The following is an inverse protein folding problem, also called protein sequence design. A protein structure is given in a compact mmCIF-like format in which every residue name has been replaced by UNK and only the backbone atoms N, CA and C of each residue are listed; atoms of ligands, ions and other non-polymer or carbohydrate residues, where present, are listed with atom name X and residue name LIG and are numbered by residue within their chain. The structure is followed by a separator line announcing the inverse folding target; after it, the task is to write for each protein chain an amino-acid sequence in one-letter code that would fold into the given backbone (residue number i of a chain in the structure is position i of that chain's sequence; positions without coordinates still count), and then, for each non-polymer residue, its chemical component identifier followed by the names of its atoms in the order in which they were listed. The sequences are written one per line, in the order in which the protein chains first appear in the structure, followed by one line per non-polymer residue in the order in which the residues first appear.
data_IF_144669126199
#
_entry.id   IF_144669126199
#
_cell.length_a   1.000
_cell.length_b   1.000
_cell.length_c   1.000
_cell.angle_alpha   90.00
_cell.angle_beta   90.00
_cell.angle_gamma   90.00
#
_symmetry.space_group_name_H-M   'P 1'
#
loop_
_entity.id
_entity.type
_entity.pdbx_description
1 polymer ?
#
# COMPACT_ATOMS: atom_id res chain seq x y z
N UNK A 1 9.03 32.48 -18.60
CA UNK A 1 7.45 32.18 -18.64
C UNK A 1 6.89 30.68 -17.92
N UNK A 2 6.18 30.98 -16.91
CA UNK A 2 6.10 29.74 -16.34
C UNK A 2 4.55 29.29 -16.94
N UNK A 3 4.73 28.46 -17.73
CA UNK A 3 3.44 27.55 -18.12
C UNK A 3 2.78 27.13 -17.23
N UNK A 4 1.20 26.96 -17.30
CA UNK A 4 0.41 25.91 -16.54
C UNK A 4 0.81 24.81 -16.63
N UNK A 5 0.79 24.37 -15.81
CA UNK A 5 0.71 22.53 -15.43
C UNK A 5 -0.33 21.97 -16.20
N UNK A 6 -0.03 20.83 -17.02
CA UNK A 6 -0.81 20.19 -17.86
C UNK A 6 -1.63 19.15 -16.66
N UNK A 7 -2.84 18.60 -16.57
CA UNK A 7 -3.40 17.86 -15.61
C UNK A 7 -3.53 16.76 -16.36
N UNK A 8 -3.40 15.66 -15.57
CA UNK A 8 -3.70 14.40 -16.47
C UNK A 8 -5.15 13.32 -15.57
N UNK A 9 -5.85 12.47 -16.11
CA UNK A 9 -6.90 11.91 -15.72
C UNK A 9 -6.41 10.70 -15.20
N UNK A 10 -7.11 9.78 -14.20
CA UNK A 10 -6.14 8.37 -13.89
C UNK A 10 -6.86 7.71 -15.14
N UNK A 11 -7.59 7.49 -15.99
CA UNK A 11 -7.35 6.90 -17.18
C UNK A 11 -6.01 7.14 -18.22
N UNK A 12 -5.68 8.41 -18.04
CA UNK A 12 -4.79 8.78 -19.25
C UNK A 12 -2.99 8.09 -18.49
N UNK A 13 -3.29 8.31 -16.98
CA UNK A 13 -2.08 7.56 -16.28
C UNK A 13 -2.69 6.09 -16.52
N UNK A 14 -3.16 5.55 -16.35
CA UNK A 14 -3.70 3.68 -16.56
C UNK A 14 -3.16 3.49 -17.99
N UNK A 15 -3.14 4.45 -18.63
CA UNK A 15 -2.93 3.77 -20.25
C UNK A 15 -1.24 3.94 -20.36
N UNK A 16 -0.45 5.45 -19.77
CA UNK A 16 0.77 5.31 -19.85
C UNK A 16 1.63 4.13 -19.14
N UNK A 17 0.96 3.45 -18.50
CA UNK A 17 1.38 2.78 -17.05
C UNK A 17 0.87 1.22 -18.00
N UNK A 18 0.36 1.02 -18.28
CA UNK A 18 -0.62 -0.14 -18.75
C UNK A 18 -0.87 -1.17 -17.44
N UNK A 19 -1.59 -0.02 -16.71
CA UNK A 19 -2.75 -0.96 -16.02
C UNK A 19 -3.75 -0.53 -15.75
N UNK A 20 -4.36 -0.52 -14.93
CA UNK A 20 -6.10 -0.38 -14.90
C UNK A 20 -6.44 0.69 -13.74
N UNK A 21 -7.43 1.28 -14.79
CA UNK A 21 -7.54 2.84 -14.37
C UNK A 21 -8.30 2.62 -12.55
N UNK A 22 -9.03 1.11 -12.15
CA UNK A 22 -9.15 1.35 -10.95
C UNK A 22 -7.90 1.47 -10.26
N UNK A 23 -6.76 0.46 -10.97
CA UNK A 23 -5.72 0.72 -9.72
C UNK A 23 -4.42 1.86 -9.37
N UNK A 24 -5.30 2.52 -10.54
CA UNK A 24 -4.80 4.18 -10.34
C UNK A 24 -5.58 5.00 -9.32
N UNK A 25 -6.54 4.72 -9.74
CA UNK A 25 -7.77 5.39 -8.34
C UNK A 25 -7.74 4.66 -7.12
N UNK A 26 -7.82 3.05 -7.03
CA UNK A 26 -6.96 2.69 -5.52
C UNK A 26 -6.04 3.19 -4.92
N UNK A 27 -4.87 3.52 -5.85
CA UNK A 27 -3.57 3.88 -5.25
C UNK A 27 -3.69 5.36 -5.21
N UNK A 28 -4.69 6.23 -5.55
CA UNK A 28 -4.59 7.34 -5.01
C UNK A 28 -5.23 7.70 -3.57
N UNK A 29 -6.76 6.75 -3.72
CA UNK A 29 -7.91 6.54 -2.36
C UNK A 29 -6.98 5.94 -1.17
N UNK A 30 -5.98 5.30 -1.16
CA UNK A 30 -5.07 4.51 -0.41
C UNK A 30 -4.05 5.44 -0.25
N UNK A 31 -4.09 6.54 -0.38
CA UNK A 31 -2.34 7.35 -0.25
C UNK A 31 -1.30 7.07 -0.75
N UNK A 32 -1.48 6.12 -1.45
CA UNK A 32 0.01 5.59 -1.85
C UNK A 32 0.82 6.36 -2.77
N UNK A 33 0.03 7.13 -4.05
CA UNK A 33 0.47 7.51 -5.07
C UNK A 33 0.18 8.86 -5.01
N UNK A 34 1.53 9.77 -5.48
CA UNK A 34 0.63 11.36 -5.51
C UNK A 34 -0.32 11.81 -6.20
N UNK A 35 -1.20 12.83 -5.97
CA UNK A 35 -2.26 12.89 -7.08
C UNK A 35 -2.68 14.23 -6.58
N UNK A 36 -3.19 15.52 -7.35
CA UNK A 36 -4.10 16.41 -7.25
C UNK A 36 -6.04 16.24 -6.89
N UNK A 37 -6.97 16.93 -6.00
CA UNK A 37 -7.60 16.66 -5.81
C UNK A 37 -8.62 18.03 -6.12
N UNK A 38 -9.19 17.71 -7.77
CA UNK A 38 -9.88 19.01 -8.33
C UNK A 38 -11.32 18.72 -8.78
N UNK A 39 -12.14 19.69 -8.35
CA UNK A 39 -13.84 19.11 -8.69
C UNK A 39 -14.00 17.54 -8.11
N UNK A 40 -13.43 17.36 -7.08
CA UNK A 40 -13.85 16.19 -6.68
C UNK A 40 -12.89 14.58 -7.32
N UNK A 41 -12.73 15.35 -8.64
CA UNK A 41 -11.54 13.96 -8.87
C UNK A 41 -10.18 13.52 -9.05
N UNK A 42 -9.59 12.66 -9.44
CA UNK A 42 -8.51 12.64 -9.00
C UNK A 42 -7.39 13.11 -10.62
N UNK A 43 -6.55 13.58 -10.06
CA UNK A 43 -5.70 14.76 -11.31
C UNK A 43 -3.98 14.18 -11.00
N UNK A 44 -3.16 13.94 -12.20
CA UNK A 44 -2.31 13.70 -11.85
C UNK A 44 -1.41 14.77 -12.73
N UNK A 45 -0.02 15.08 -12.22
CA UNK A 45 0.98 15.67 -12.82
C UNK A 45 2.08 14.77 -13.59
N UNK A 46 2.93 15.41 -14.78
CA UNK A 46 3.40 14.31 -15.27
C UNK A 46 4.84 14.06 -14.23
N UNK A 47 5.29 14.72 -13.19
CA UNK A 47 5.95 14.71 -12.31
C UNK A 47 5.36 13.78 -10.90
N UNK A 48 4.09 13.34 -10.71
CA UNK A 48 3.58 12.61 -10.15
C UNK A 48 3.34 11.06 -10.86
N UNK A 49 3.55 10.94 -12.04
CA UNK A 49 3.64 9.89 -12.88
C UNK A 49 5.41 9.11 -12.99
N UNK A 50 6.17 10.26 -12.58
CA UNK A 50 7.59 9.74 -12.96
C UNK A 50 7.61 9.23 -11.11
N UNK A 51 7.01 9.77 -10.08
CA UNK A 51 7.47 9.60 -8.53
C UNK A 51 6.26 7.94 -9.08
N UNK A 52 5.67 8.10 -9.27
CA UNK A 52 4.64 6.69 -9.16
C UNK A 52 5.81 5.68 -9.97
N UNK A 53 6.15 5.46 -11.14
CA UNK A 53 7.32 4.66 -11.82
C UNK A 53 8.12 4.59 -10.65
N UNK A 54 8.74 5.63 -9.83
CA UNK A 54 10.33 5.43 -9.26
C UNK A 54 9.86 4.42 -7.89
N UNK A 55 8.41 4.90 -7.45
CA UNK A 55 8.20 4.13 -6.04
C UNK A 55 7.65 1.86 -6.66
N UNK A 56 7.70 2.06 -8.01
CA UNK A 56 7.42 0.64 -8.66
C UNK A 56 8.60 -0.18 -8.76
N UNK A 57 9.81 0.77 -9.33
CA UNK A 57 10.74 0.42 -9.66
C UNK A 57 11.39 -0.58 -9.33
N UNK A 58 11.61 -1.79 -9.08
CA UNK A 58 12.34 -3.14 -9.09
C UNK A 58 13.65 -3.01 -9.86
N UNK A 59 14.78 -2.37 -9.18
CA UNK A 59 16.54 -2.37 -9.99
C UNK A 59 16.80 -3.61 -9.51
N UNK A 60 17.55 -4.35 -10.41
CA UNK A 60 18.07 -5.74 -10.15
C UNK A 60 19.12 -5.09 -9.11
N UNK A 61 19.35 -5.89 -8.26
CA UNK A 61 20.31 -5.77 -7.12
C UNK A 61 21.60 -6.28 -7.94
N UNK A 62 22.68 -5.54 -8.06
CA UNK A 62 23.84 -5.86 -8.51
C UNK A 62 24.37 -6.55 -7.39
N UNK A 63 24.51 -7.58 -7.25
CA UNK A 63 24.53 -8.53 -5.80
C UNK A 63 25.98 -7.88 -5.22
N UNK A 64 25.92 -6.92 -4.39
CA UNK A 64 26.73 -6.54 -3.17
C UNK A 64 26.74 -7.88 -2.38
N UNK A 65 27.84 -8.31 -2.13
CA UNK A 65 28.19 -8.92 -0.73
C UNK A 65 27.82 -8.40 0.46
N UNK A 66 26.84 -9.26 1.42
CA UNK A 66 25.95 -8.87 2.54
C UNK A 66 26.50 -8.01 3.39
N UNK A 67 25.49 -6.96 3.77
CA UNK A 67 25.07 -6.73 4.64
C UNK A 67 24.11 -5.98 5.22
N UNK A 68 23.68 -5.36 5.69
CA UNK A 68 22.81 -4.34 6.90
C UNK A 68 21.18 -4.44 6.57
N UNK A 69 20.44 -5.14 7.03
CA UNK A 69 19.12 -4.59 7.73
C UNK A 69 17.99 -4.24 7.09
N UNK A 70 16.88 -4.30 6.70
CA UNK A 70 15.58 -4.74 7.26
C UNK A 70 15.57 -3.45 8.56
N UNK A 71 15.54 -1.46 8.28
CA UNK A 71 14.75 -0.90 8.99
C UNK A 71 14.40 0.27 8.44
N UNK A 72 12.93 0.14 8.15
CA UNK A 72 12.01 1.14 7.70
C UNK A 72 10.69 0.73 8.03
N UNK A 73 10.26 0.31 8.40
CA UNK A 73 8.83 0.18 9.41
C UNK A 73 8.56 0.95 10.36
N UNK A 74 8.93 2.52 10.54
CA UNK A 74 8.63 3.10 11.83
C UNK A 74 8.29 4.48 11.02
N UNK A 75 6.95 4.38 11.01
CA UNK A 75 6.40 5.68 11.12
C UNK A 75 4.83 5.26 11.44
N UNK A 76 4.22 4.53 11.80
CA UNK A 76 2.80 4.49 11.99
C UNK A 76 2.53 4.49 13.44
N UNK A 77 1.51 6.09 14.03
CA UNK A 77 0.84 5.67 15.06
C UNK A 77 0.78 5.46 16.00
N UNK A 78 1.48 5.12 17.54
CA UNK A 78 0.99 4.40 18.72
C UNK A 78 -0.32 4.46 18.90
N UNK A 79 -1.24 4.59 18.60
CA UNK A 79 -2.69 4.83 19.07
C UNK A 79 -4.03 3.86 18.22
N UNK A 80 -3.33 2.72 17.89
CA UNK A 80 -4.05 1.63 18.28
C UNK A 80 -3.94 0.28 19.14
N UNK A 81 -5.50 0.11 20.18
CA UNK A 81 -5.27 -0.71 21.40
C UNK A 81 -5.27 -2.04 20.51
N UNK A 82 -4.26 -2.50 20.40
CA UNK A 82 -4.10 -4.09 19.61
C UNK A 82 -5.30 -4.89 20.40
N UNK A 83 -6.27 -5.51 19.49
CA UNK A 83 -7.10 -6.13 20.03
C UNK A 83 -6.38 -7.63 20.16
N UNK A 84 -6.22 -8.51 21.36
CA UNK A 84 -5.74 -10.08 21.42
C UNK A 84 -7.03 -10.56 20.93
N UNK A 85 -7.19 -11.88 20.31
CA UNK A 85 -7.86 -12.54 20.32
C UNK A 85 -8.06 -13.23 21.33
N UNK A 86 -9.04 -13.92 21.66
CA UNK A 86 -9.14 -14.76 22.98
C UNK A 86 -9.09 -15.45 22.56
N UNK A 87 -8.58 -16.92 23.10
CA UNK A 87 -8.00 -18.23 22.72
C UNK A 87 -9.13 -19.20 22.93
N UNK A 88 -9.39 -19.92 22.23
CA UNK A 88 -10.70 -20.67 22.74
C UNK A 88 -10.26 -21.48 23.60
N UNK A 89 -11.65 -22.19 24.14
CA UNK A 89 -11.21 -22.80 25.44
C UNK A 89 -11.33 -24.27 25.19
N UNK A 90 -10.66 -24.93 24.81
CA UNK A 90 -10.48 -26.37 24.56
C UNK A 90 -11.54 -27.48 25.62
N UNK A 91 -12.75 -27.86 24.00
CA UNK A 91 -13.53 -28.36 25.04
C UNK A 91 -12.92 -29.68 25.62
N UNK A 92 -13.73 -29.43 26.53
CA UNK A 92 -13.81 -30.93 27.75
C UNK A 92 -14.12 -32.00 27.11
N UNK A 93 -13.48 -32.93 26.31
CA UNK A 93 -14.00 -33.96 25.95
C UNK A 93 -14.08 -35.14 27.26
N UNK A 94 -15.11 -36.30 27.76
CA UNK A 94 -15.45 -36.77 28.90
C UNK A 94 -14.05 -37.73 29.25
N UNK A 95 -14.86 -38.00 30.38
CA UNK A 95 -13.97 -39.43 30.60
C UNK A 95 -15.16 -40.26 31.18
N UNK A 96 -16.24 -41.15 30.49
CA UNK A 96 -15.90 -41.93 31.03
C UNK A 96 -15.52 -43.03 32.15
N UNK A 97 -16.29 -42.99 33.41
CA UNK A 97 -15.15 -44.48 34.32
C UNK A 97 -16.13 -44.55 35.67
N UNK A 98 -17.25 -45.77 35.37
CA UNK A 98 -17.69 -46.53 36.71
C UNK A 98 -16.22 -46.98 37.29
N UNK A 99 -16.15 -47.45 38.33
CA UNK A 99 -17.18 -48.10 39.35
C UNK A 99 -17.29 -48.11 40.60
N UNK A 100 -18.37 -48.07 41.17
CA UNK A 100 -18.25 -49.79 42.43
C UNK A 100 -19.97 -49.98 42.82
#
# INVERSE_FOLDING_TARGET
MSALPRLHTAEEIAEALGVSEWWVKEQARQRRVPFVKVGGAYRFTSAHLDEIVASHEQRPEHQPTSTARRSQRAAMDPSVTQLRPRRPRRGRAGSDAQPA
#
